data_IF_787950179811
#
_entry.id   IF_787950179811
#
_cell.length_a   1.000
_cell.length_b   1.000
_cell.length_c   1.000
_cell.angle_alpha   90.00
_cell.angle_beta   90.00
_cell.angle_gamma   90.00
#
_symmetry.space_group_name_H-M   'P 1'
#
loop_
_entity.id
_entity.type
_entity.pdbx_description
1 polymer ?
#
# COMPACT_ATOMS: atom_id res chain seq x y z
N UNK A 1 0.69 2.51 -13.73
CA UNK A 1 1.79 2.20 -12.91
C UNK A 1 2.83 2.88 -13.96
N UNK A 2 3.75 3.24 -12.54
CA UNK A 2 4.97 3.99 -12.88
C UNK A 2 6.15 2.97 -14.17
N UNK A 3 7.20 3.65 -15.16
CA UNK A 3 7.58 2.81 -16.21
C UNK A 3 8.56 1.88 -15.48
N UNK A 4 8.66 0.40 -15.87
CA UNK A 4 9.53 -0.08 -15.13
C UNK A 4 9.15 -0.71 -14.13
N UNK A 5 7.45 -0.91 -13.37
CA UNK A 5 7.42 -2.07 -12.79
C UNK A 5 6.49 -3.45 -13.35
N UNK A 6 7.12 -4.31 -12.60
CA UNK A 6 6.57 -5.24 -13.59
C UNK A 6 5.61 -6.10 -12.57
N UNK A 7 5.63 -6.29 -10.94
CA UNK A 7 4.76 -6.61 -10.50
C UNK A 7 5.09 -6.35 -9.20
N UNK A 8 3.90 -5.92 -8.48
CA UNK A 8 3.48 -5.33 -6.90
C UNK A 8 2.99 -6.78 -6.42
N UNK A 9 3.09 -7.16 -4.79
CA UNK A 9 2.88 -7.78 -4.18
C UNK A 9 2.52 -6.98 -2.82
N UNK A 10 1.05 -6.86 -2.11
CA UNK A 10 1.40 -6.32 -0.71
C UNK A 10 0.54 -7.00 -0.21
N UNK A 11 1.32 -6.95 1.23
CA UNK A 11 1.06 -8.07 2.57
C UNK A 11 0.53 -6.71 3.68
N UNK A 12 -0.96 -7.41 4.18
CA UNK A 12 -1.42 -6.66 5.47
C UNK A 12 -0.92 -7.44 6.71
N UNK A 13 -0.78 -6.14 7.29
CA UNK A 13 -0.50 -6.60 8.53
C UNK A 13 -1.31 -6.55 9.78
N UNK A 14 -2.13 -5.32 9.87
CA UNK A 14 -2.73 -4.96 10.63
C UNK A 14 -4.18 -4.41 10.10
N UNK A 15 -5.43 -4.58 10.25
CA UNK A 15 -6.65 -3.93 9.68
C UNK A 15 -7.51 -3.62 11.02
N UNK A 16 -7.77 -2.21 11.07
CA UNK A 16 -8.51 -1.83 12.48
C UNK A 16 -9.19 -1.04 11.97
N UNK A 17 -10.31 -0.54 12.58
CA UNK A 17 -11.44 -0.03 12.58
C UNK A 17 -13.13 -0.11 13.20
N UNK A 18 -14.05 0.60 12.82
CA UNK A 18 -14.90 0.70 12.71
C UNK A 18 -16.34 1.60 12.67
N UNK A 19 -17.46 1.64 12.17
CA UNK A 19 -18.67 2.16 11.74
C UNK A 19 -17.48 2.44 10.12
N UNK A 20 -17.60 3.61 9.83
CA UNK A 20 -17.32 4.07 8.11
C UNK A 20 -15.97 4.47 8.57
N UNK A 21 -15.29 4.37 9.55
CA UNK A 21 -13.95 4.24 8.85
C UNK A 21 -12.72 3.10 9.67
N UNK A 22 -12.05 2.88 8.79
CA UNK A 22 -10.84 2.02 9.40
C UNK A 22 -9.74 2.13 8.67
N UNK A 23 -8.22 1.85 9.52
CA UNK A 23 -7.14 1.45 8.69
C UNK A 23 -6.77 0.80 8.50
N UNK A 24 -6.13 0.42 7.68
CA UNK A 24 -4.78 -0.88 7.12
C UNK A 24 -3.68 -0.58 6.79
N UNK A 25 -2.66 -0.95 7.73
CA UNK A 25 -1.32 -1.03 7.32
C UNK A 25 -0.57 -2.31 7.10
N UNK A 26 0.46 -2.12 6.24
CA UNK A 26 1.19 -3.35 5.56
C UNK A 26 2.72 -3.44 5.44
N UNK A 27 3.19 -4.02 4.43
CA UNK A 27 4.13 -3.77 3.39
C UNK A 27 4.19 -3.99 1.83
N UNK A 28 4.63 -3.59 0.93
CA UNK A 28 4.65 -3.54 0.16
C UNK A 28 6.27 -4.29 -0.56
N UNK A 29 6.89 -5.13 -1.55
CA UNK A 29 7.52 -5.42 -2.68
C UNK A 29 7.07 -5.31 -4.13
N UNK A 30 7.91 -3.94 -4.60
CA UNK A 30 8.14 -4.25 -6.17
C UNK A 30 8.85 -4.84 -6.68
N UNK A 31 8.70 -5.63 -7.99
CA UNK A 31 9.76 -5.91 -8.94
C UNK A 31 9.80 -5.08 -9.98
N UNK A 32 10.58 -4.23 -10.25
CA UNK A 32 11.11 -3.85 -11.61
C UNK A 32 12.50 -3.73 -12.37
N UNK A 33 12.57 -3.34 -13.28
CA UNK A 33 13.69 -3.08 -14.42
C UNK A 33 14.97 -2.76 -13.86
N UNK A 34 14.62 -1.78 -12.55
CA UNK A 34 15.88 -1.05 -11.81
C UNK A 34 16.26 -2.20 -10.80
N UNK A 35 15.74 -3.29 -10.34
CA UNK A 35 15.65 -4.41 -9.25
C UNK A 35 14.29 -3.83 -8.31
N UNK A 36 14.38 -4.52 -7.20
CA UNK A 36 13.65 -4.81 -6.46
C UNK A 36 13.46 -3.58 -5.23
N UNK A 37 12.16 -2.93 -5.08
CA UNK A 37 11.90 -2.13 -4.05
C UNK A 37 11.00 -2.87 -2.87
N UNK A 38 11.47 -2.49 -1.64
CA UNK A 38 10.31 -2.60 -0.13
C UNK A 38 10.11 -1.40 0.11
N UNK A 39 8.57 -1.48 0.73
CA UNK A 39 8.77 -0.14 1.65
C UNK A 39 6.86 -0.93 2.69
N UNK A 40 6.93 0.39 3.43
CA UNK A 40 5.36 0.30 3.68
C UNK A 40 4.84 1.15 3.92
N UNK A 41 3.20 0.86 4.17
CA UNK A 41 1.72 1.53 3.77
C UNK A 41 1.06 2.05 4.73
N UNK A 42 0.31 2.90 5.05
CA UNK A 42 -0.83 3.34 5.77
C UNK A 42 -2.18 4.08 4.68
N UNK A 43 -3.02 2.67 4.52
CA UNK A 43 -4.44 3.42 4.19
C UNK A 43 -5.16 3.60 5.33
N UNK A 44 -5.91 5.04 4.77
CA UNK A 44 -7.42 5.21 5.36
C UNK A 44 -8.40 4.99 4.98
N UNK A 45 -9.32 4.16 5.36
CA UNK A 45 -10.58 3.47 4.86
C UNK A 45 -11.93 4.14 5.22
N UNK A 46 -12.66 4.81 4.07
CA UNK A 46 -13.96 5.43 4.47
C UNK A 46 -15.16 4.84 3.70
N UNK A 47 -15.66 4.45 4.53
CA UNK A 47 -17.25 3.16 4.30
C UNK A 47 -18.17 4.47 3.97
N UNK A 48 -18.76 4.37 2.43
CA UNK A 48 -19.92 5.52 1.82
C UNK A 48 -20.72 4.43 1.43
N UNK A 49 -21.99 4.55 1.29
CA UNK A 49 -23.11 3.83 1.08
C UNK A 49 -22.71 1.97 1.25
N UNK A 50 -22.38 1.98 2.54
CA UNK A 50 -21.97 0.18 2.86
C UNK A 50 -20.88 0.06 2.35
N UNK A 51 -20.08 0.72 0.79
CA UNK A 51 -18.75 0.11 0.30
C UNK A 51 -17.35 1.29 0.95
N UNK A 52 -16.20 0.40 0.43
CA UNK A 52 -15.23 0.58 1.11
C UNK A 52 -14.50 1.42 0.00
N UNK A 53 -13.52 2.65 0.41
CA UNK A 53 -13.37 3.52 -0.61
C UNK A 53 -12.06 4.16 0.16
N UNK A 54 -10.73 4.01 -0.83
CA UNK A 54 -9.41 4.48 -0.13
C UNK A 54 -9.70 5.63 0.25
N UNK A 55 -9.67 6.34 1.09
CA UNK A 55 -9.67 7.65 1.67
C UNK A 55 -8.48 8.65 1.36
N UNK A 56 -7.65 7.95 2.12
CA UNK A 56 -5.80 8.32 1.97
C UNK A 56 -5.09 7.24 2.15
N UNK A 57 -4.02 7.75 1.28
CA UNK A 57 -2.97 6.61 1.16
C UNK A 57 -1.45 7.03 1.36
N UNK A 58 -0.31 6.33 2.01
CA UNK A 58 0.75 6.58 2.30
C UNK A 58 1.66 5.76 2.40
N UNK A 59 2.49 5.85 1.82
CA UNK A 59 3.76 4.86 1.48
C UNK A 59 5.30 5.73 1.77
N UNK A 60 5.92 4.66 2.38
CA UNK A 60 7.31 5.03 2.55
C UNK A 60 8.20 4.24 1.71
N UNK A 61 9.35 4.46 1.25
CA UNK A 61 10.86 3.04 0.88
C UNK A 61 11.10 3.03 1.85
N UNK A 62 11.01 1.61 2.43
CA UNK A 62 12.49 1.31 3.32
C UNK A 62 13.89 0.46 2.92
N UNK A 63 13.29 0.29 1.54
CA UNK A 63 15.02 -0.32 0.27
C UNK A 63 14.47 -0.01 -0.35
N UNK A 64 15.22 0.91 -1.69
CA UNK A 64 15.08 1.51 -2.80
C UNK A 64 15.53 0.59 -3.87
N UNK A 65 15.22 0.41 -4.62
CA UNK A 65 15.28 -0.29 -6.06
C UNK A 65 16.53 0.44 -6.48
N UNK A 66 17.86 -1.12 -6.72
CA UNK A 66 19.31 -0.19 -7.34
C UNK A 66 19.17 0.10 -8.85
N UNK A 67 19.34 1.19 -8.90
CA UNK A 67 19.27 2.52 -10.20
C UNK A 67 21.01 1.33 -10.80
#
# INVERSE_FOLDING_TARGET
MAEGVKSVALVTDEVNGGGEWAFERGHYSLDGSHGNETGAYLIVWKKVDHKWFIYNDCFNVIKPAKG
#
